data_IF_235831502839
#
_entry.id   IF_235831502839
#
_cell.length_a   1.000
_cell.length_b   1.000
_cell.length_c   1.000
_cell.angle_alpha   90.00
_cell.angle_beta   90.00
_cell.angle_gamma   90.00
#
_symmetry.space_group_name_H-M   'P 1'
#
loop_
_entity.id
_entity.type
_entity.pdbx_description
1 polymer ?
#
# COMPACT_ATOMS: atom_id res chain seq x y z
N UNK A 1 46.00 61.96 -42.97
CA UNK A 1 46.38 61.09 -42.29
C UNK A 1 46.14 61.62 -40.68
N UNK A 2 45.35 60.78 -39.84
CA UNK A 2 44.62 59.91 -39.55
C UNK A 2 43.42 60.19 -38.71
N UNK A 3 42.77 59.02 -39.49
CA UNK A 3 40.93 57.88 -38.88
C UNK A 3 41.39 57.75 -37.67
N UNK A 4 40.70 58.27 -37.04
CA UNK A 4 40.10 57.46 -35.33
C UNK A 4 38.59 56.99 -35.56
N UNK A 5 38.46 56.38 -35.57
CA UNK A 5 37.14 55.33 -35.19
C UNK A 5 37.11 55.13 -33.67
N UNK A 6 36.20 55.72 -33.40
CA UNK A 6 35.72 55.38 -31.80
C UNK A 6 34.14 54.21 -32.19
N UNK A 7 34.45 53.02 -31.31
CA UNK A 7 33.30 52.49 -31.24
C UNK A 7 32.11 52.09 -30.13
N UNK A 8 31.33 52.59 -30.94
CA UNK A 8 29.98 52.96 -29.37
C UNK A 8 29.66 51.01 -29.30
N UNK A 9 30.35 51.00 -27.76
CA UNK A 9 29.61 49.73 -27.47
C UNK A 9 28.25 49.98 -26.67
N UNK A 10 27.60 48.94 -27.21
CA UNK A 10 26.53 48.68 -26.82
C UNK A 10 25.71 47.77 -26.00
N UNK A 11 25.97 47.60 -24.28
CA UNK A 11 26.01 46.95 -23.72
C UNK A 11 24.47 46.59 -23.35
N UNK A 12 24.12 45.01 -23.99
CA UNK A 12 23.04 44.26 -24.04
C UNK A 12 22.83 43.89 -22.31
N UNK A 13 22.14 44.17 -21.86
CA UNK A 13 22.29 43.67 -20.41
C UNK A 13 21.08 42.38 -20.50
N UNK A 14 21.29 41.34 -20.86
CA UNK A 14 20.34 40.19 -20.96
C UNK A 14 20.41 39.81 -19.30
N UNK A 15 19.20 39.96 -18.56
CA UNK A 15 18.65 39.15 -17.24
C UNK A 15 17.79 38.19 -17.99
N UNK A 16 18.46 36.96 -17.91
CA UNK A 16 18.44 35.59 -18.31
C UNK A 16 17.95 35.07 -16.38
N UNK A 17 16.66 35.98 -16.02
CA UNK A 17 15.81 35.08 -15.02
C UNK A 17 16.32 33.74 -14.89
N UNK A 18 17.27 32.65 -14.62
CA UNK A 18 17.17 31.32 -14.21
C UNK A 18 15.89 30.55 -13.41
N UNK A 19 15.22 30.25 -14.68
CA UNK A 19 13.61 29.95 -14.19
C UNK A 19 13.87 28.02 -13.46
N UNK A 20 14.84 28.31 -12.30
CA UNK A 20 15.33 27.15 -11.58
C UNK A 20 13.66 26.11 -11.80
N UNK A 21 13.94 24.99 -12.25
CA UNK A 21 12.39 24.41 -12.24
C UNK A 21 12.05 24.18 -10.45
N UNK A 22 10.99 24.18 -10.57
CA UNK A 22 10.03 24.41 -9.22
C UNK A 22 10.05 22.91 -8.53
N UNK A 23 11.11 23.00 -7.85
CA UNK A 23 11.56 21.52 -7.35
C UNK A 23 10.14 21.07 -6.96
N UNK A 24 9.64 20.07 -7.24
CA UNK A 24 8.00 19.59 -6.80
C UNK A 24 7.83 19.40 -5.60
N UNK A 25 6.95 20.34 -4.83
CA UNK A 25 6.99 20.21 -2.92
C UNK A 25 6.80 18.69 -3.26
N UNK A 26 7.52 18.49 -1.74
CA UNK A 26 7.67 17.01 -1.79
C UNK A 26 6.00 16.86 -0.68
N UNK A 27 5.65 15.30 -1.41
CA UNK A 27 4.45 14.95 -0.61
C UNK A 27 4.02 14.94 1.14
N UNK A 28 3.33 16.00 1.41
CA UNK A 28 3.11 16.11 2.71
C UNK A 28 2.24 14.85 3.33
N UNK A 29 1.83 14.79 4.48
CA UNK A 29 1.05 13.40 4.97
C UNK A 29 0.67 14.13 6.21
N UNK A 30 -0.58 13.52 6.66
CA UNK A 30 -1.10 14.28 8.34
C UNK A 30 -0.98 12.87 8.90
N UNK A 31 -0.34 12.96 9.98
CA UNK A 31 0.09 11.82 11.03
C UNK A 31 -0.99 12.16 12.59
N UNK A 32 -1.15 11.24 12.98
CA UNK A 32 -2.13 11.11 14.21
C UNK A 32 -0.62 10.72 15.27
N UNK A 33 -0.29 10.78 16.08
CA UNK A 33 0.42 10.18 17.37
C UNK A 33 -0.11 10.14 18.32
N UNK A 34 -1.03 10.80 18.61
CA UNK A 34 -2.74 10.78 19.85
C UNK A 34 -3.45 11.24 19.62
N UNK A 35 -4.39 10.78 20.59
CA UNK A 35 -5.56 11.80 20.06
C UNK A 35 -6.14 12.92 20.18
N UNK A 36 -4.42 13.92 20.23
CA UNK A 36 -4.60 15.03 20.33
C UNK A 36 -3.23 16.13 19.85
N UNK A 37 -2.40 15.20 19.27
CA UNK A 37 -1.11 15.33 18.37
C UNK A 37 -1.48 14.81 17.04
N UNK A 38 -1.66 15.69 16.23
CA UNK A 38 -1.97 15.83 14.72
C UNK A 38 -0.58 16.38 14.21
N UNK A 39 0.16 16.01 13.24
CA UNK A 39 1.24 16.86 12.32
C UNK A 39 0.73 16.03 11.20
N UNK A 40 1.26 17.58 10.64
CA UNK A 40 1.59 17.55 8.78
C UNK A 40 3.00 17.28 8.89
N UNK A 41 3.97 16.14 7.90
CA UNK A 41 5.05 15.46 8.12
C UNK A 41 5.30 15.11 6.51
N UNK A 42 6.90 15.26 6.41
CA UNK A 42 7.25 14.60 4.95
C UNK A 42 7.02 13.08 5.07
N UNK A 43 7.40 12.12 4.30
CA UNK A 43 7.88 11.00 4.13
C UNK A 43 9.04 10.89 5.25
N UNK A 44 10.06 11.29 4.87
CA UNK A 44 11.40 11.39 5.56
C UNK A 44 10.82 11.22 7.26
N UNK A 45 10.42 12.22 7.59
CA UNK A 45 9.89 12.80 9.20
C UNK A 45 9.20 11.16 9.84
N UNK A 46 8.34 10.85 9.02
CA UNK A 46 7.63 9.67 9.18
C UNK A 46 9.01 8.37 9.83
N UNK A 47 9.38 8.06 8.51
CA UNK A 47 10.87 7.53 8.94
C UNK A 47 11.51 7.56 10.01
N UNK A 48 11.67 9.09 10.52
CA UNK A 48 12.63 9.14 11.41
C UNK A 48 11.36 8.69 12.75
N UNK A 49 10.50 8.93 12.80
CA UNK A 49 9.83 8.32 13.84
C UNK A 49 9.94 6.66 14.33
N UNK A 50 9.54 6.57 12.73
CA UNK A 50 9.48 4.47 12.90
C UNK A 50 11.21 4.26 13.41
N UNK A 51 11.82 4.93 12.96
CA UNK A 51 13.45 4.71 13.53
C UNK A 51 13.72 4.93 14.91
N UNK A 52 13.06 5.86 15.65
CA UNK A 52 12.87 6.50 16.56
C UNK A 52 11.72 5.00 17.74
N UNK A 53 11.30 4.07 16.92
CA UNK A 53 9.91 2.96 17.62
C UNK A 53 8.55 4.43 18.03
N UNK A 54 8.62 5.50 17.39
CA UNK A 54 7.31 6.50 17.74
C UNK A 54 6.23 5.73 16.72
N UNK A 55 5.14 5.36 17.62
CA UNK A 55 3.97 5.38 16.89
C UNK A 55 3.12 6.16 16.13
N UNK A 56 2.37 5.63 15.59
CA UNK A 56 1.23 6.86 14.69
C UNK A 56 0.78 6.57 13.76
N UNK A 57 -0.47 7.03 13.66
CA UNK A 57 -1.65 6.58 12.34
C UNK A 57 -1.60 7.91 11.47
N UNK A 58 -1.10 7.27 9.74
CA UNK A 58 -1.16 7.96 8.99
C UNK A 58 -2.88 8.21 8.86
N UNK A 59 -3.12 9.46 8.61
CA UNK A 59 -4.38 9.86 8.45
C UNK A 59 -4.62 10.93 7.38
N UNK A 60 -4.01 10.85 6.69
CA UNK A 60 -3.99 11.28 5.30
C UNK A 60 -4.89 11.38 4.70
N UNK A 61 -6.19 12.53 3.83
CA UNK A 61 -7.25 11.65 2.96
C UNK A 61 -8.65 11.76 3.56
N UNK A 62 -7.96 11.54 5.31
CA UNK A 62 -9.17 11.81 6.03
C UNK A 62 -9.55 12.86 6.50
N UNK A 63 -11.22 13.20 6.49
CA UNK A 63 -11.26 14.48 6.45
C UNK A 63 -12.03 14.90 7.11
N UNK A 64 -12.41 13.58 8.18
CA UNK A 64 -13.25 12.90 9.08
C UNK A 64 -12.66 12.76 10.48
N UNK A 65 -12.63 12.75 11.85
CA UNK A 65 -11.92 12.10 12.85
C UNK A 65 -11.37 10.45 12.68
N UNK A 66 -10.39 10.42 12.86
CA UNK A 66 -10.26 8.93 12.70
C UNK A 66 -11.27 8.25 13.56
N UNK A 67 -11.82 7.00 13.16
CA UNK A 67 -13.08 6.15 13.53
C UNK A 67 -12.94 6.24 15.25
N UNK A 68 -13.73 6.82 16.21
CA UNK A 68 -13.31 6.47 18.25
C UNK A 68 -13.46 4.64 17.79
N UNK A 69 -12.75 3.95 18.45
CA UNK A 69 -12.59 2.67 18.08
C UNK A 69 -13.85 2.72 18.81
N UNK A 70 -15.12 1.84 17.90
CA UNK A 70 -16.26 1.05 18.68
C UNK A 70 -15.70 0.00 18.93
N UNK A 71 -15.86 0.12 20.15
CA UNK A 71 -16.00 -1.22 20.85
C UNK A 71 -17.37 -1.98 20.78
N UNK A 72 -17.49 -2.03 19.74
CA UNK A 72 -18.64 -3.18 19.64
C UNK A 72 -18.53 -4.33 20.26
N UNK A 73 -19.79 -4.73 21.19
CA UNK A 73 -20.38 -5.64 21.89
C UNK A 73 -20.72 -6.66 20.68
N UNK A 74 -19.69 -7.10 20.10
CA UNK A 74 -20.30 -8.11 19.18
C UNK A 74 -21.09 -9.40 20.03
N UNK A 75 -22.15 -9.76 19.59
CA UNK A 75 -22.49 -10.60 20.30
C UNK A 75 -22.27 -12.14 19.47
N UNK A 76 -21.15 -12.77 19.95
CA UNK A 76 -20.99 -14.16 19.37
C UNK A 76 -22.32 -15.39 19.37
N UNK A 77 -22.00 -15.99 18.64
CA UNK A 77 -22.77 -17.15 18.89
C UNK A 77 -22.33 -18.03 20.23
N UNK A 78 -22.78 -18.57 21.50
CA UNK A 78 -22.70 -19.24 22.14
C UNK A 78 -22.04 -20.90 22.08
N UNK A 79 -22.25 -20.98 20.92
CA UNK A 79 -21.82 -22.42 20.40
C UNK A 79 -21.33 -22.39 18.81
N UNK A 80 -20.23 -23.34 18.36
CA UNK A 80 -19.94 -23.42 16.99
C UNK A 80 -21.37 -24.24 16.34
N UNK A 81 -22.18 -23.81 15.42
CA UNK A 81 -23.21 -24.10 14.37
C UNK A 81 -22.68 -25.21 13.42
N UNK A 82 -21.40 -24.91 13.18
CA UNK A 82 -20.76 -25.67 11.52
C UNK A 82 -19.70 -26.30 11.41
N UNK A 83 -19.70 -27.26 13.05
CA UNK A 83 -18.69 -28.43 13.48
C UNK A 83 -18.71 -28.89 11.74
N UNK A 84 -19.95 -29.58 11.41
CA UNK A 84 -19.75 -30.83 10.01
C UNK A 84 -19.13 -30.60 8.81
N UNK A 85 -19.00 -29.38 8.81
CA UNK A 85 -18.80 -28.63 7.62
C UNK A 85 -16.63 -28.27 7.61
N UNK A 86 -16.62 -27.99 8.76
CA UNK A 86 -15.34 -27.15 9.40
C UNK A 86 -14.69 -28.73 9.48
N UNK A 87 -15.38 -29.98 10.05
CA UNK A 87 -14.34 -31.53 10.18
C UNK A 87 -14.28 -31.71 9.10
N UNK A 88 -15.34 -31.40 7.79
CA UNK A 88 -15.14 -31.54 6.32
C UNK A 88 -14.30 -31.07 5.48
N UNK A 89 -14.02 -29.79 5.73
CA UNK A 89 -12.66 -29.25 5.20
C UNK A 89 -11.49 -29.16 6.19
N UNK A 90 -11.44 -29.59 7.35
CA UNK A 90 -9.64 -29.72 7.63
C UNK A 90 -8.71 -30.18 7.19
N UNK A 91 -9.45 -31.49 6.75
CA UNK A 91 -8.32 -32.60 6.35
C UNK A 91 -7.88 -32.05 5.02
N UNK A 92 -8.60 -30.66 3.83
CA UNK A 92 -7.84 -30.32 2.72
C UNK A 92 -7.08 -29.42 3.05
N UNK A 93 -6.65 -29.13 3.95
CA UNK A 93 -5.97 -27.94 4.44
C UNK A 93 -4.49 -28.74 4.01
N UNK A 94 -3.75 -28.07 2.97
CA UNK A 94 -2.10 -28.88 2.33
C UNK A 94 -1.55 -27.93 2.98
N UNK A 95 0.11 -28.02 3.96
CA UNK A 95 1.35 -27.37 4.19
C UNK A 95 1.75 -27.49 3.11
N UNK A 96 2.06 -28.14 2.15
CA UNK A 96 2.72 -28.13 0.89
C UNK A 96 2.22 -26.96 -0.08
N UNK A 97 1.42 -26.55 -0.11
CA UNK A 97 0.66 -25.76 -0.88
C UNK A 97 0.96 -24.73 -0.36
N UNK A 98 1.00 -24.62 1.71
CA UNK A 98 1.12 -22.63 2.02
C UNK A 98 2.38 -22.71 1.88
N UNK A 99 3.33 -23.94 2.57
CA UNK A 99 5.12 -23.80 2.01
C UNK A 99 5.05 -23.05 0.75
N UNK A 100 4.62 -23.66 -0.63
CA UNK A 100 5.40 -22.76 -1.99
C UNK A 100 4.49 -21.95 -2.14
N UNK A 101 3.32 -21.35 -1.39
CA UNK A 101 3.11 -20.09 -1.76
C UNK A 101 4.00 -19.05 -1.24
N UNK A 102 4.23 -19.36 0.02
CA UNK A 102 5.36 -18.61 1.31
C UNK A 102 6.58 -18.11 0.50
N UNK A 103 7.16 -19.70 -0.02
CA UNK A 103 8.34 -19.62 -0.64
C UNK A 103 8.61 -18.65 -2.06
N UNK A 104 7.47 -18.46 -2.72
CA UNK A 104 7.13 -18.26 -4.03
C UNK A 104 7.33 -16.26 -3.17
N UNK A 105 6.37 -15.97 -2.27
CA UNK A 105 5.88 -14.71 -1.57
C UNK A 105 7.66 -14.35 -1.27
N UNK A 106 8.61 -15.12 -0.13
CA UNK A 106 9.87 -14.98 0.28
C UNK A 106 10.89 -14.81 -0.95
N UNK A 107 10.21 -15.32 -2.32
CA UNK A 107 11.90 -14.82 -3.39
C UNK A 107 11.76 -13.39 -3.74
N UNK A 108 10.47 -13.13 -3.62
CA UNK A 108 10.47 -11.55 -4.30
C UNK A 108 11.69 -10.39 -3.36
N UNK A 109 12.62 -9.69 -3.95
CA UNK A 109 13.83 -8.78 -3.63
C UNK A 109 13.08 -8.08 -2.20
N UNK A 110 12.23 -7.57 -2.35
CA UNK A 110 11.07 -7.29 -1.28
C UNK A 110 9.57 -6.82 -1.90
N UNK A 111 8.47 -6.26 -0.87
CA UNK A 111 7.16 -6.30 -1.29
C UNK A 111 6.49 -5.00 -0.52
N UNK A 112 7.43 -4.08 -0.73
CA UNK A 112 7.00 -2.67 -0.32
C UNK A 112 6.25 -1.97 -1.56
N UNK A 113 5.37 -1.25 -0.81
CA UNK A 113 3.92 -1.09 -1.47
C UNK A 113 4.26 -0.05 -2.33
N UNK A 114 5.28 0.80 -2.54
CA UNK A 114 5.74 1.56 -3.96
C UNK A 114 6.81 1.03 -4.60
N UNK A 115 7.66 -0.40 -4.32
CA UNK A 115 8.51 -0.92 -5.41
C UNK A 115 7.74 -1.77 -6.43
N UNK A 116 8.30 -1.85 -7.24
CA UNK A 116 8.28 -2.39 -8.88
C UNK A 116 8.10 -3.98 -8.43
N UNK A 117 8.89 -5.04 -7.04
CA UNK A 117 8.65 -6.19 -6.97
C UNK A 117 7.12 -6.11 -5.52
N UNK A 118 7.07 -5.25 -5.06
CA UNK A 118 5.44 -5.35 -4.83
C UNK A 118 4.14 -5.17 -5.31
N UNK A 119 4.65 -4.36 -6.46
CA UNK A 119 3.32 -4.29 -7.86
C UNK A 119 3.20 -6.42 -8.28
N UNK A 120 4.92 -6.71 -8.65
CA UNK A 120 4.66 -7.86 -9.12
C UNK A 120 4.55 -9.16 -8.19
N UNK A 121 4.36 -8.48 -6.49
CA UNK A 121 4.24 -9.96 -6.07
C UNK A 121 2.57 -9.56 -6.03
N UNK A 122 1.91 -8.69 -6.24
CA UNK A 122 0.62 -8.33 -6.13
C UNK A 122 0.02 -8.98 -7.37
N UNK A 123 0.52 -8.53 -8.48
CA UNK A 123 0.18 -9.51 -9.73
C UNK A 123 0.36 -10.71 -9.86
N UNK A 124 1.56 -11.32 -9.06
CA UNK A 124 1.58 -12.98 -8.98
C UNK A 124 0.17 -13.52 -7.83
N UNK A 125 0.13 -12.65 -6.70
CA UNK A 125 -1.02 -12.93 -6.05
C UNK A 125 -2.03 -13.31 -6.59
N UNK A 126 -2.76 -12.51 -7.83
CA UNK A 126 -3.87 -12.02 -8.31
C UNK A 126 -3.90 -13.26 -9.32
N UNK A 127 -2.59 -13.47 -10.15
CA UNK A 127 -3.30 -14.75 -10.52
C UNK A 127 -3.03 -16.00 -10.35
N UNK A 128 -2.52 -16.14 -8.89
CA UNK A 128 -2.72 -17.50 -7.96
C UNK A 128 -4.28 -17.51 -7.75
N UNK A 129 -5.02 -16.65 -7.25
CA UNK A 129 -5.88 -16.42 -7.05
C UNK A 129 -7.04 -17.23 -7.91
N UNK A 130 -7.18 -16.42 -9.21
CA UNK A 130 -7.88 -16.97 -10.19
C UNK A 130 -7.69 -17.98 -10.80
N UNK A 131 -6.46 -18.51 -10.80
CA UNK A 131 -6.61 -19.74 -10.82
C UNK A 131 -6.73 -21.13 -10.36
N UNK A 132 -7.17 -20.38 -8.89
CA UNK A 132 -7.77 -21.10 -7.90
C UNK A 132 -9.35 -21.59 -7.88
N UNK A 133 -9.77 -20.34 -7.69
CA UNK A 133 -10.86 -20.24 -8.34
C UNK A 133 -11.97 -20.71 -9.71
N UNK A 134 -11.13 -20.49 -10.68
CA UNK A 134 -11.35 -21.52 -11.93
C UNK A 134 -11.08 -22.83 -11.68
N UNK A 135 -10.01 -23.37 -10.82
CA UNK A 135 -10.20 -24.55 -10.47
C UNK A 135 -11.04 -24.91 -9.37
N UNK A 136 -11.50 -24.03 -8.90
CA UNK A 136 -12.51 -24.40 -7.64
C UNK A 136 -14.03 -25.52 -8.00
N UNK A 137 -14.80 -24.76 -9.64
CA UNK A 137 -16.25 -24.67 -9.63
C UNK A 137 -16.85 -23.72 -8.98
N UNK A 138 -16.39 -22.97 -8.41
CA UNK A 138 -16.95 -22.00 -7.59
C UNK A 138 -18.28 -21.17 -8.73
N UNK A 139 -19.07 -21.05 -8.47
CA UNK A 139 -19.82 -20.37 -9.60
C UNK A 139 -19.91 -18.81 -8.99
N UNK A 140 -19.46 -18.11 -9.69
CA UNK A 140 -19.36 -16.49 -10.07
C UNK A 140 -18.71 -16.00 -8.82
N UNK A 141 -17.76 -16.89 -8.43
CA UNK A 141 -16.38 -16.15 -7.69
C UNK A 141 -15.88 -15.40 -9.01
N UNK A 142 -15.47 -14.47 -8.10
CA UNK A 142 -14.36 -13.86 -8.44
C UNK A 142 -12.90 -12.98 -8.19
N UNK A 143 -11.90 -12.20 -8.65
CA UNK A 143 -10.97 -11.73 -8.11
C UNK A 143 -10.24 -10.41 -8.81
N UNK A 144 -10.43 -9.41 -7.68
CA UNK A 144 -9.98 -8.29 -8.89
C UNK A 144 -9.39 -7.47 -7.94
N UNK A 145 -8.71 -6.37 -8.30
CA UNK A 145 -7.77 -5.45 -7.88
C UNK A 145 -8.08 -4.10 -7.13
N UNK A 146 -7.99 -3.25 -6.45
CA UNK A 146 -8.02 -2.40 -5.75
C UNK A 146 -6.64 -1.31 -5.93
N UNK A 147 -7.43 -0.30 -6.55
CA UNK A 147 -6.01 0.55 -7.42
C UNK A 147 -5.64 2.14 -6.07
N UNK A 148 -4.62 1.91 -5.84
CA UNK A 148 -4.61 2.79 -4.55
C UNK A 148 -3.59 3.99 -5.90
N UNK A 149 -3.49 5.12 -4.40
CA UNK A 149 -2.22 6.42 -5.57
C UNK A 149 -0.97 5.70 -5.33
N UNK A 150 -0.39 4.62 -4.71
CA UNK A 150 0.93 4.10 -4.89
C UNK A 150 0.39 2.84 -5.39
N UNK A 151 1.72 2.06 -5.89
CA UNK A 151 2.05 0.96 -7.26
C UNK A 151 1.53 -0.54 -6.74
N UNK A 152 1.66 -0.94 -5.83
CA UNK A 152 1.12 -1.89 -5.30
C UNK A 152 -0.72 -2.28 -5.01
N UNK A 153 -1.29 -3.14 -5.82
CA UNK A 153 -2.51 -2.70 -5.76
C UNK A 153 -3.56 -3.94 -4.62
N UNK A 154 -4.30 -3.51 -3.41
CA UNK A 154 -5.14 -4.85 -3.05
C UNK A 154 -5.92 -5.79 -4.22
N UNK A 155 -5.64 -6.84 -3.38
CA UNK A 155 -6.31 -7.91 -4.23
C UNK A 155 -7.30 -8.88 -3.23
N UNK A 156 -8.29 -8.40 -4.19
CA UNK A 156 -10.15 -8.75 -3.58
C UNK A 156 -10.78 -9.96 -4.15
N UNK A 157 -10.85 -10.49 -3.51
CA UNK A 157 -11.42 -12.35 -3.98
C UNK A 157 -13.17 -11.69 -3.37
N UNK A 158 -13.88 -12.57 -4.27
CA UNK A 158 -15.59 -12.17 -3.59
C UNK A 158 -16.07 -13.79 -4.39
N UNK A 159 -16.46 -14.29 -2.84
CA UNK A 159 -17.24 -15.79 -3.72
C UNK A 159 -19.15 -15.17 -2.77
N UNK A 160 -19.44 -15.05 -4.08
CA UNK A 160 -21.08 -14.44 -3.61
C UNK A 160 -21.81 -15.38 -2.66
N UNK A 161 -22.62 -15.19 -1.35
CA UNK A 161 -23.12 -15.07 -0.40
C UNK A 161 -24.33 -15.72 -0.79
N UNK A 162 -25.12 -16.54 -0.12
CA UNK A 162 -26.89 -16.64 -0.08
C UNK A 162 -27.49 -14.94 -0.11
N UNK A 163 -26.67 -14.05 0.81
CA UNK A 163 -27.47 -12.91 1.39
C UNK A 163 -26.68 -11.68 1.41
N UNK A 164 -26.81 -10.63 1.38
CA UNK A 164 -26.21 -9.23 1.79
C UNK A 164 -25.15 -9.39 3.24
N UNK A 165 -25.10 -10.32 3.93
CA UNK A 165 -24.30 -9.92 5.10
C UNK A 165 -22.72 -10.55 4.19
N UNK A 166 -21.96 -9.67 4.55
CA UNK A 166 -20.45 -10.41 3.83
C UNK A 166 -19.75 -10.75 5.34
N UNK A 167 -19.14 -11.71 5.10
CA UNK A 167 -17.60 -12.00 6.18
C UNK A 167 -16.50 -11.68 5.18
N UNK A 168 -15.93 -10.84 5.92
CA UNK A 168 -14.28 -10.24 5.43
C UNK A 168 -13.30 -11.12 6.00
N UNK A 169 -12.21 -11.51 5.32
CA UNK A 169 -11.03 -12.62 5.76
C UNK A 169 -9.85 -11.62 5.11
N UNK A 170 -9.07 -10.98 5.65
CA UNK A 170 -8.14 -10.53 5.25
C UNK A 170 -6.42 -10.81 6.04
N UNK A 171 -5.60 -10.49 5.14
CA UNK A 171 -4.16 -10.15 5.03
C UNK A 171 -3.22 -9.52 4.48
N UNK A 172 -2.19 -8.84 4.85
CA UNK A 172 -1.20 -7.99 4.48
C UNK A 172 -0.32 -8.89 3.34
N UNK A 173 0.05 -8.56 2.43
CA UNK A 173 1.45 -9.13 1.73
C UNK A 173 2.20 -8.37 1.36
N UNK A 174 2.73 -7.20 1.72
CA UNK A 174 3.29 -6.34 1.61
C UNK A 174 4.59 -6.76 2.80
N UNK A 175 5.36 -6.40 2.50
CA UNK A 175 7.09 -6.58 3.42
C UNK A 175 7.76 -4.98 3.71
N UNK A 176 8.16 -4.57 4.55
CA UNK A 176 9.48 -3.54 5.00
C UNK A 176 10.56 -3.91 5.71
N UNK A 177 11.71 -3.43 4.75
CA UNK A 177 13.08 -3.27 5.96
C UNK A 177 12.92 -1.97 6.59
N UNK A 178 13.44 -1.75 7.37
CA UNK A 178 13.40 -0.26 8.43
C UNK A 178 14.78 0.37 8.43
N UNK A 179 15.64 -0.70 7.52
CA UNK A 179 16.93 -0.01 7.77
C UNK A 179 17.08 0.19 5.98
N UNK A 180 16.55 -0.14 5.42
CA UNK A 180 16.66 0.66 3.40
C UNK A 180 15.32 -0.04 3.02
N UNK A 181 14.14 1.25 2.98
CA UNK A 181 12.65 0.61 2.48
C UNK A 181 12.92 0.45 0.86
N UNK A 182 13.63 0.79 0.49
CA UNK A 182 13.57 1.12 -1.12
C UNK A 182 14.32 0.16 -2.04
N UNK A 183 15.43 -0.29 -1.04
CA UNK A 183 16.24 -1.68 -1.80
C UNK A 183 16.29 -2.81 -1.24
N UNK A 184 15.36 -2.90 0.05
CA UNK A 184 15.46 -3.92 0.67
C UNK A 184 16.65 -4.12 1.17
#
# INVERSE_FOLDING_TARGET
MRLALALTALAAVSNAAVIQPRKAEEPKYKIQLSPTDIRTVTEDEKWALREKHVNFIDITGLDEDPPKSLQMIALFPGAVAQTTAIMALLPKISQTRLRSALTTFSNFHNRYYTSTYGEQSAQWLLGLVQSVISASGAANASVKTFTHSWRQPSIIATIPGKSARTIVVGAHQDSVNLSNRVNG
#
